data_IF_342806475862
#
_entry.id   IF_342806475862
#
_cell.length_a   1.000
_cell.length_b   1.000
_cell.length_c   1.000
_cell.angle_alpha   90.00
_cell.angle_beta   90.00
_cell.angle_gamma   90.00
#
_symmetry.space_group_name_H-M   'P 1'
#
loop_
_entity.id
_entity.type
_entity.pdbx_description
1 polymer ?
#
# COMPACT_ATOMS: atom_id res chain seq x y z
N UNK A 1 -19.16 13.15 -5.18
CA UNK A 1 -18.14 12.09 -4.71
C UNK A 1 -16.58 11.90 -4.85
N UNK A 2 -16.29 12.39 -4.03
CA UNK A 2 -14.81 12.15 -4.15
C UNK A 2 -14.21 10.96 -3.74
N UNK A 3 -13.36 10.70 -4.57
CA UNK A 3 -12.11 9.14 -4.25
C UNK A 3 -12.06 8.90 -3.07
N UNK A 4 -11.89 8.46 -2.22
CA UNK A 4 -11.30 8.63 -0.69
C UNK A 4 -10.28 8.16 -0.44
N UNK A 5 -9.67 7.20 -1.67
CA UNK A 5 -8.13 6.19 -1.59
C UNK A 5 -7.48 6.96 -2.33
N UNK A 6 -6.82 7.97 -2.13
CA UNK A 6 -5.69 9.06 -2.37
C UNK A 6 -4.39 8.66 -2.06
N UNK A 7 -3.50 8.88 -2.59
CA UNK A 7 -1.67 8.82 -2.42
C UNK A 7 -1.48 9.44 -0.88
N UNK A 8 -0.80 8.99 -0.01
CA UNK A 8 -0.86 9.49 1.35
C UNK A 8 -2.06 9.06 2.35
N UNK A 9 -3.27 8.53 1.86
CA UNK A 9 -3.96 7.90 2.85
C UNK A 9 -3.52 6.77 3.50
N UNK A 10 -3.83 6.92 5.23
CA UNK A 10 -3.71 5.89 5.97
C UNK A 10 -4.86 5.53 5.92
N UNK A 11 -4.26 3.61 6.33
CA UNK A 11 -5.62 2.63 5.64
C UNK A 11 -4.66 1.27 7.29
N UNK A 12 -6.08 0.90 7.19
CA UNK A 12 -5.58 -0.45 8.09
C UNK A 12 -5.52 -1.70 7.22
N UNK A 13 -4.75 -2.48 7.04
CA UNK A 13 -4.47 -3.66 6.36
C UNK A 13 -5.72 -4.75 6.86
N UNK A 14 -6.29 -5.58 6.61
CA UNK A 14 -7.47 -6.45 7.20
C UNK A 14 -7.07 -7.83 6.52
N UNK A 15 -6.01 -7.89 5.79
CA UNK A 15 -5.99 -9.62 5.39
C UNK A 15 -4.45 -9.57 5.26
N UNK A 16 -3.89 -10.80 5.47
CA UNK A 16 -2.87 -11.63 5.45
C UNK A 16 -1.93 -11.21 6.77
N UNK A 17 -0.52 -11.35 6.45
CA UNK A 17 0.50 -11.01 7.61
C UNK A 17 0.58 -9.74 8.20
N UNK A 18 0.10 -9.39 7.75
CA UNK A 18 0.68 -7.66 8.17
C UNK A 18 -1.17 -6.98 8.63
N UNK A 19 -2.30 -7.67 8.85
CA UNK A 19 -3.42 -7.24 9.04
C UNK A 19 -3.44 -6.88 10.62
N UNK A 20 -3.99 -5.81 10.34
CA UNK A 20 -4.18 -4.88 11.67
C UNK A 20 -3.44 -3.73 11.79
N UNK A 21 -2.51 -3.87 10.97
CA UNK A 21 -1.44 -2.82 10.82
C UNK A 21 -1.22 -1.46 10.18
N UNK A 22 -0.72 -0.27 10.71
CA UNK A 22 -1.55 0.84 9.97
C UNK A 22 -0.42 0.86 8.91
N UNK A 23 -0.92 1.57 7.83
CA UNK A 23 -0.14 1.60 6.49
C UNK A 23 -0.43 2.75 5.77
N UNK A 24 0.22 3.04 4.33
CA UNK A 24 0.22 4.18 3.64
C UNK A 24 0.08 3.65 2.38
N UNK A 25 -0.65 4.18 1.91
CA UNK A 25 -0.78 4.36 0.11
C UNK A 25 0.39 4.86 -0.20
N UNK A 26 1.08 4.58 -1.07
CA UNK A 26 2.27 4.56 -1.87
C UNK A 26 1.70 5.37 -3.36
N UNK A 27 1.52 4.36 -4.22
CA UNK A 27 1.33 4.27 -5.05
C UNK A 27 -0.30 3.19 -5.23
N UNK A 28 -1.21 4.24 -6.19
CA UNK A 28 -2.28 3.43 -7.25
C UNK A 28 -2.28 2.88 -8.38
N UNK A 29 -2.61 1.10 -7.85
CA UNK A 29 -2.42 0.51 -9.28
C UNK A 29 -3.61 0.55 -10.26
N UNK A 30 -4.61 1.32 -10.42
CA UNK A 30 -6.17 1.39 -10.81
C UNK A 30 -6.29 0.67 -12.21
N UNK A 31 -5.34 0.33 -12.95
CA UNK A 31 -5.71 -0.67 -14.47
C UNK A 31 -5.59 -2.46 -14.35
N UNK A 32 -4.82 -2.99 -12.92
CA UNK A 32 -5.32 -4.33 -12.89
C UNK A 32 -3.98 -4.58 -13.46
N UNK A 33 -3.16 -5.80 -13.53
CA UNK A 33 -2.38 -6.39 -13.89
C UNK A 33 -2.55 -7.92 -15.01
N UNK A 34 -2.73 -8.30 -15.43
CA UNK A 34 -2.54 -9.90 -16.03
C UNK A 34 -3.19 -10.70 -15.44
N UNK A 35 -2.06 -10.66 -14.23
CA UNK A 35 -1.79 -11.77 -13.34
C UNK A 35 -2.89 -11.39 -12.51
N UNK A 36 -3.17 -10.28 -11.92
CA UNK A 36 -3.93 -9.96 -11.25
C UNK A 36 -4.93 -8.85 -11.91
N UNK A 37 -6.31 -9.17 -12.07
CA UNK A 37 -7.41 -7.94 -12.80
C UNK A 37 -8.11 -7.53 -11.73
N UNK A 38 -7.68 -7.47 -10.32
CA UNK A 38 -8.31 -6.79 -9.19
C UNK A 38 -7.30 -5.17 -9.23
N UNK A 39 -7.80 -4.29 -8.94
CA UNK A 39 -7.29 -3.21 -8.86
C UNK A 39 -6.65 -2.92 -7.41
N UNK A 40 -5.07 -2.40 -7.40
CA UNK A 40 -4.13 -2.63 -6.58
C UNK A 40 -3.36 -1.72 -5.99
N UNK A 41 -2.94 -1.35 -4.80
CA UNK A 41 -2.51 -0.53 -4.17
C UNK A 41 -1.05 -0.97 -3.74
N UNK A 42 0.10 -0.57 -4.00
CA UNK A 42 1.56 -0.18 -3.71
C UNK A 42 1.29 0.85 -1.39
N UNK A 43 1.25 -0.42 -0.77
CA UNK A 43 1.32 0.06 0.71
C UNK A 43 2.39 0.20 1.21
N UNK A 44 2.98 0.76 1.86
CA UNK A 44 3.98 0.56 2.87
C UNK A 44 3.31 1.08 4.47
N UNK A 45 4.10 0.35 5.51
CA UNK A 45 3.27 0.35 6.99
C UNK A 45 4.64 0.12 8.05
N UNK A 46 3.81 -0.11 9.02
CA UNK A 46 5.39 -0.15 10.35
C UNK A 46 4.24 -1.88 10.31
N UNK A 47 5.06 -3.58 10.53
CA UNK A 47 4.81 -4.24 11.42
C UNK A 47 4.83 -4.29 12.78
N UNK A 48 5.35 -3.82 13.32
CA UNK A 48 6.29 -4.06 14.42
C UNK A 48 6.31 -2.65 15.36
N UNK A 49 5.49 -2.20 16.26
CA UNK A 49 6.16 -0.48 16.69
C UNK A 49 7.30 -0.93 18.22
N UNK A 50 8.56 -1.13 17.79
CA UNK A 50 9.36 -1.01 18.42
C UNK A 50 10.06 -0.10 18.55
N UNK A 51 11.14 -0.35 19.33
CA UNK A 51 12.62 0.24 19.37
C UNK A 51 13.47 0.66 18.31
N UNK A 52 13.81 -0.44 17.38
CA UNK A 52 13.68 -0.97 16.28
C UNK A 52 12.34 -1.25 15.41
N UNK A 53 11.64 -0.64 14.69
CA UNK A 53 10.35 -0.30 13.91
C UNK A 53 10.60 -1.37 12.45
N UNK A 54 10.23 -2.43 12.77
CA UNK A 54 10.33 -3.27 11.12
C UNK A 54 8.92 -2.37 10.53
N UNK A 55 9.42 -2.24 9.25
CA UNK A 55 8.65 -1.43 8.27
C UNK A 55 8.62 -2.71 6.92
N UNK A 56 7.75 -2.20 6.36
CA UNK A 56 7.21 -3.29 5.34
C UNK A 56 6.45 -2.57 3.96
N UNK A 57 6.94 -3.22 2.63
CA UNK A 57 6.56 -2.45 1.43
C UNK A 57 5.45 -3.55 0.75
N UNK A 58 4.40 -3.82 0.67
CA UNK A 58 3.77 -5.00 -0.32
C UNK A 58 2.34 -4.83 -1.22
N UNK A 59 1.92 -4.97 -2.11
CA UNK A 59 1.12 -4.75 -3.07
C UNK A 59 0.00 -5.40 -2.45
N UNK A 60 -1.13 -4.50 -2.30
CA UNK A 60 -2.14 -4.98 -1.82
C UNK A 60 -3.66 -5.37 -3.02
N UNK A 61 -4.57 -6.09 -2.51
CA UNK A 61 -5.99 -5.31 -2.74
C UNK A 61 -6.05 -4.30 -2.26
N UNK A 62 -7.51 -3.45 -2.59
CA UNK A 62 -8.02 -2.21 -2.03
C UNK A 62 -9.02 -2.77 -1.68
N UNK A 63 -9.01 -4.05 -0.47
CA UNK A 63 -9.77 -4.18 0.68
C UNK A 63 -9.19 -3.27 2.09
N UNK A 64 -9.31 -2.49 2.25
CA UNK A 64 -8.67 -1.32 3.42
C UNK A 64 -10.06 -1.26 4.09
N UNK A 65 -9.62 -0.58 5.43
CA UNK A 65 -10.34 -0.30 6.36
C UNK A 65 -9.91 1.48 5.79
N UNK A 66 -10.32 2.24 5.50
CA UNK A 66 -9.91 4.09 5.41
C UNK A 66 -9.94 4.57 6.78
N UNK A 67 -8.92 5.13 6.94
CA UNK A 67 -9.49 6.54 8.20
C UNK A 67 -9.17 7.71 7.20
N UNK A 68 -9.51 8.55 8.28
CA UNK A 68 -9.69 9.94 8.49
C UNK A 68 -7.98 10.48 8.32
N UNK A 69 -7.30 10.01 8.55
CA UNK A 69 -6.03 10.69 8.48
C UNK A 69 -5.64 10.77 7.37
N UNK A 70 -4.46 11.55 6.69
CA UNK A 70 -3.99 11.59 5.41
C UNK A 70 -2.60 11.77 5.93
N UNK A 71 -1.45 11.90 5.66
CA UNK A 71 -0.41 11.65 5.58
C UNK A 71 -0.08 12.77 4.51
N UNK A 72 0.49 13.81 4.77
CA UNK A 72 0.99 14.57 3.76
C UNK A 72 2.78 14.74 3.94
N UNK A 73 3.17 13.76 3.34
CA UNK A 73 4.65 13.40 3.06
C UNK A 73 4.79 13.83 1.46
N UNK A 74 5.62 14.87 1.19
CA UNK A 74 5.78 14.82 -0.32
C UNK A 74 7.15 13.73 -0.34
N UNK A 75 7.29 12.91 -1.19
CA UNK A 75 8.64 12.41 -1.41
C UNK A 75 8.85 11.02 -1.26
N UNK A 76 7.80 9.85 -1.18
CA UNK A 76 7.69 8.74 -1.33
C UNK A 76 7.41 8.00 -2.67
N UNK A 77 7.62 8.62 -4.05
CA UNK A 77 7.90 8.43 -5.11
C UNK A 77 8.92 8.36 -5.81
N UNK A 78 10.19 8.43 -5.40
CA UNK A 78 11.48 7.60 -5.82
C UNK A 78 12.35 6.17 -5.77
N UNK A 79 11.63 5.82 -5.04
CA UNK A 79 11.84 4.09 -4.87
C UNK A 79 11.17 3.59 -5.94
N UNK A 80 11.77 3.26 -7.04
CA UNK A 80 12.39 2.25 -8.08
C UNK A 80 11.51 0.84 -7.63
N UNK A 81 10.36 0.91 -7.26
CA UNK A 81 9.30 -0.14 -7.21
C UNK A 81 9.13 -0.29 -8.47
N UNK A 82 10.41 -0.88 -9.42
CA UNK A 82 10.29 -1.49 -10.80
C UNK A 82 9.53 -2.47 -10.69
N UNK A 83 7.96 -2.35 -11.92
CA UNK A 83 7.74 -3.46 -12.24
C UNK A 83 8.45 -4.80 -12.79
N UNK A 84 9.58 -4.75 -12.78
CA UNK A 84 10.58 -6.04 -12.44
C UNK A 84 10.08 -6.74 -11.71
N UNK A 85 10.09 -6.50 -10.34
CA UNK A 85 9.33 -7.83 -9.44
C UNK A 85 8.64 -8.63 -9.72
N UNK A 86 7.19 -7.82 -10.71
CA UNK A 86 6.05 -8.52 -10.97
C UNK A 86 6.02 -9.39 -11.88
N UNK A 87 7.28 -9.13 -12.88
CA UNK A 87 7.40 -9.73 -14.30
C UNK A 87 8.36 -11.62 -13.84
N UNK A 88 8.28 -11.62 -12.41
CA UNK A 88 9.06 -12.99 -12.13
C UNK A 88 8.24 -14.12 -11.08
N UNK A 89 7.05 -13.71 -11.21
CA UNK A 89 5.74 -14.13 -10.42
C UNK A 89 4.95 -14.42 -11.44
N UNK A 90 4.61 -14.75 -12.70
CA UNK A 90 4.16 -15.41 -14.13
C UNK A 90 4.78 -16.48 -14.44
#
# INVERSE_FOLDING_TARGET
>A
MGKSMKLGKVVIVLAGRYAGQKAVIAKNVDGGTICCPYIQAIVAGIYRYCKRSKIFVQVFNYNFIPTRYLLLWKNLTSTRASSGVLRQLC
#
